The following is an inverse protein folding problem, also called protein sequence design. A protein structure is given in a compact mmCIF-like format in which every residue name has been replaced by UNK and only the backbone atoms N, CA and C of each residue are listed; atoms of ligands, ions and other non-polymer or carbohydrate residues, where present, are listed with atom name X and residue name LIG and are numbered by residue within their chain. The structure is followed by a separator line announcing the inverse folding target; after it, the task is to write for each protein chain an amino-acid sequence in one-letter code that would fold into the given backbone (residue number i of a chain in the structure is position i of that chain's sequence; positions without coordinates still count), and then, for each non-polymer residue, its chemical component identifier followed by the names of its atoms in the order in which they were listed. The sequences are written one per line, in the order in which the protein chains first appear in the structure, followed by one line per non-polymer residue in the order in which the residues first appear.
data_IF_572342308459
#
_entry.id   IF_572342308459
#
_cell.length_a   1.000
_cell.length_b   1.000
_cell.length_c   1.000
_cell.angle_alpha   90.00
_cell.angle_beta   90.00
_cell.angle_gamma   90.00
#
_symmetry.space_group_name_H-M   'P 1'
#
loop_
_entity.id
_entity.type
_entity.pdbx_description
1 polymer ?
#
# COMPACT_ATOMS: atom_id res chain seq x y z
N UNK A 1 -1.42 21.42 1.51
CA UNK A 1 -1.24 21.13 0.29
C UNK A 1 -2.62 22.02 0.06
N UNK A 2 -2.03 22.49 -1.29
CA UNK A 2 -2.97 23.45 -2.03
C UNK A 2 -3.68 22.40 -2.98
N UNK A 3 -5.47 22.69 -2.24
CA UNK A 3 -6.16 21.70 -3.42
C UNK A 3 -6.49 22.64 -4.86
N UNK A 4 -6.10 21.60 -5.44
CA UNK A 4 -6.94 21.97 -6.68
C UNK A 4 -8.15 21.84 -7.31
N UNK A 5 -8.78 23.15 -7.51
CA UNK A 5 -10.31 22.91 -7.87
C UNK A 5 -10.97 21.63 -8.64
N UNK A 6 -10.29 21.21 -9.57
CA UNK A 6 -10.69 20.40 -10.62
C UNK A 6 -9.94 19.12 -10.75
N UNK A 7 -9.27 18.50 -10.00
CA UNK A 7 -8.46 17.49 -9.25
C UNK A 7 -9.31 17.02 -8.19
N UNK A 8 -9.40 15.25 -8.20
CA UNK A 8 -10.34 15.01 -6.99
C UNK A 8 -9.25 13.76 -7.41
N UNK A 9 -8.57 12.93 -6.32
CA UNK A 9 -8.01 12.11 -5.76
C UNK A 9 -8.95 10.49 -5.91
N UNK A 10 -8.65 9.19 -6.46
CA UNK A 10 -9.09 8.38 -6.14
C UNK A 10 -8.30 7.23 -5.41
N UNK A 11 -9.00 5.66 -5.05
CA UNK A 11 -7.96 4.85 -4.59
C UNK A 11 -9.12 3.60 -5.11
N UNK A 12 -8.25 2.07 -4.96
CA UNK A 12 -8.69 1.13 -4.76
C UNK A 12 -8.74 0.80 -3.19
N UNK A 13 -10.00 0.01 -2.70
CA UNK A 13 -10.44 -0.01 -1.47
C UNK A 13 -9.77 -1.80 -1.07
N UNK A 14 -9.58 -1.29 -0.26
CA UNK A 14 -8.28 -2.25 0.32
C UNK A 14 -9.52 -3.15 1.29
N UNK A 15 -8.82 -4.32 1.79
CA UNK A 15 -9.27 -4.90 3.30
C UNK A 15 -8.35 -5.48 4.11
N UNK A 16 -7.92 -5.68 5.09
CA UNK A 16 -6.86 -6.32 5.85
C UNK A 16 -7.69 -7.49 6.21
N UNK A 17 -7.52 -8.60 5.97
CA UNK A 17 -8.07 -9.83 7.05
C UNK A 17 -7.06 -10.68 6.90
N UNK A 18 -6.39 -10.92 9.13
CA UNK A 18 -6.03 -11.93 9.36
C UNK A 18 -4.46 -11.81 9.04
N UNK A 19 -4.10 -10.51 8.67
CA UNK A 19 -2.68 -10.06 8.32
C UNK A 19 -2.36 -10.49 6.99
N UNK A 20 -3.40 -10.69 5.71
CA UNK A 20 -3.49 -10.70 4.17
C UNK A 20 -4.64 -9.56 4.29
N UNK A 21 -3.73 -8.83 3.00
CA UNK A 21 -4.38 -7.91 2.29
C UNK A 21 -5.27 -8.02 1.10
N UNK A 22 -6.61 -7.92 1.26
CA UNK A 22 -7.81 -8.13 -0.04
C UNK A 22 -7.72 -6.80 -0.35
N UNK A 23 -7.44 -7.44 -2.33
CA UNK A 23 -7.98 -5.94 -3.16
C UNK A 23 -9.65 -6.35 -3.42
N UNK A 24 -10.36 -5.35 -2.90
CA UNK A 24 -11.60 -5.41 -3.57
C UNK A 24 -12.35 -4.93 -4.70
N UNK A 25 -11.29 -4.01 -5.63
CA UNK A 25 -11.74 -4.57 -7.04
C UNK A 25 -13.08 -3.04 -7.02
N UNK A 26 -13.06 -2.23 -5.84
CA UNK A 26 -13.84 -0.98 -6.09
C UNK A 26 -12.88 0.31 -5.90
N UNK A 27 -13.50 1.30 -6.81
CA UNK A 27 -13.07 2.63 -6.57
C UNK A 27 -13.73 3.24 -5.70
N UNK A 28 -12.95 3.92 -4.77
CA UNK A 28 -13.55 4.94 -3.74
C UNK A 28 -12.44 6.41 -3.81
N UNK A 29 -13.35 7.53 -3.50
CA UNK A 29 -13.24 8.75 -3.30
C UNK A 29 -11.99 8.77 -2.04
N UNK A 30 -10.85 9.32 -2.26
CA UNK A 30 -9.55 9.87 -1.26
C UNK A 30 -8.35 8.87 -2.09
N UNK A 31 -7.54 9.40 -1.03
CA UNK A 31 -5.94 8.76 -1.12
C UNK A 31 -5.76 7.42 -0.07
N UNK A 32 -5.30 6.73 -1.00
CA UNK A 32 -4.43 5.15 0.12
C UNK A 32 -4.36 5.54 1.58
N UNK A 33 -4.35 5.06 2.30
CA UNK A 33 -3.70 5.12 3.40
C UNK A 33 -2.66 4.93 3.97
N UNK A 34 -2.17 3.81 3.62
CA UNK A 34 -0.90 3.12 3.23
C UNK A 34 -0.71 2.72 1.90
N UNK A 35 0.89 2.37 1.56
CA UNK A 35 1.98 1.54 0.60
C UNK A 35 1.94 0.18 0.54
N UNK A 36 0.92 -0.35 -0.23
CA UNK A 36 0.97 -2.02 -0.40
C UNK A 36 2.13 -2.79 -0.79
N UNK A 37 3.05 -2.42 -1.26
CA UNK A 37 4.22 -3.04 -2.15
C UNK A 37 4.77 -4.04 -1.20
N UNK A 38 5.29 -3.94 -0.08
CA UNK A 38 5.47 -5.22 0.11
C UNK A 38 4.73 -6.39 0.14
N UNK A 39 3.36 -5.94 0.58
CA UNK A 39 2.27 -6.84 0.63
C UNK A 39 2.35 -7.91 -0.62
N UNK A 40 2.19 -7.14 -1.95
CA UNK A 40 2.28 -7.15 -3.35
C UNK A 40 3.41 -8.27 -3.49
N UNK A 41 4.61 -8.14 -3.25
CA UNK A 41 5.75 -8.77 -3.15
C UNK A 41 5.84 -10.23 -2.80
N UNK A 42 4.93 -9.98 -1.57
CA UNK A 42 4.85 -11.29 -0.55
C UNK A 42 4.18 -11.91 -1.85
N UNK A 43 3.26 -11.47 -2.53
CA UNK A 43 2.09 -12.49 -2.94
C UNK A 43 2.87 -12.70 -4.49
N UNK A 44 3.78 -11.93 -4.54
CA UNK A 44 4.56 -12.98 -6.02
C UNK A 44 5.41 -13.41 -5.93
N UNK A 45 5.34 -13.87 -4.23
CA UNK A 45 6.15 -14.87 -4.21
C UNK A 45 8.07 -14.43 -3.82
N UNK A 46 8.20 -13.52 -3.69
CA UNK A 46 10.09 -13.09 -3.12
C UNK A 46 9.94 -13.36 -1.99
N UNK A 47 11.37 -13.85 -1.98
CA UNK A 47 11.64 -14.25 -0.89
C UNK A 47 11.86 -13.65 0.61
N UNK A 48 11.42 -14.33 1.94
CA UNK A 48 11.62 -13.61 2.95
C UNK A 48 12.69 -12.64 3.62
N UNK A 49 13.96 -13.20 2.72
CA UNK A 49 15.38 -12.40 3.46
C UNK A 49 14.97 -10.94 2.24
N UNK A 50 14.66 -10.47 1.46
CA UNK A 50 14.33 -9.57 0.38
C UNK A 50 12.99 -8.89 1.45
N UNK A 51 11.86 -9.29 1.52
CA UNK A 51 10.63 -8.99 2.06
C UNK A 51 11.38 -7.95 3.60
N UNK A 52 11.89 -8.69 4.28
CA UNK A 52 12.76 -8.19 5.65
C UNK A 52 13.86 -6.99 5.56
N UNK A 53 14.62 -7.26 4.27
CA UNK A 53 15.66 -5.62 4.11
C UNK A 53 14.54 -4.67 3.48
N UNK A 54 13.43 -5.28 2.60
CA UNK A 54 12.81 -3.70 2.19
C UNK A 54 11.95 -3.37 3.33
N UNK A 55 11.13 -3.98 4.75
CA UNK A 55 10.89 -3.42 5.82
C UNK A 55 11.69 -2.27 6.79
N UNK A 56 13.00 -3.03 6.57
CA UNK A 56 14.00 -2.62 7.55
C UNK A 56 14.14 -1.40 6.63
N UNK A 57 14.69 -1.39 5.20
CA UNK A 57 14.83 0.19 4.69
C UNK A 57 13.50 1.13 5.01
N UNK A 58 12.24 0.67 4.79
CA UNK A 58 11.38 1.29 4.86
C UNK A 58 10.71 2.42 6.26
N UNK A 59 11.44 1.23 7.02
CA UNK A 59 11.73 2.18 8.85
C UNK A 59 12.75 3.48 8.88
N UNK A 60 13.64 2.97 8.13
CA UNK A 60 14.96 3.75 8.00
C UNK A 60 14.47 5.62 7.38
N UNK A 61 13.67 4.81 6.52
CA UNK A 61 12.98 6.30 5.70
C UNK A 61 11.36 6.89 6.52
N UNK A 62 10.92 6.04 7.25
CA UNK A 62 10.09 6.73 8.03
C UNK A 62 10.55 8.04 8.79
N UNK A 63 11.91 7.91 9.30
CA UNK A 63 12.54 8.44 10.41
C UNK A 63 12.49 9.77 10.38
#
# INVERSE_FOLDING_TARGET
GEYLENVKCFCMKIKEWKGEVIFLHEVIEGVADESYGIHVAKLAGFPDSVLNRAREVFEELKA
#
